data_IF_061129732956
#
_entry.id   IF_061129732956
#
_cell.length_a   1.000
_cell.length_b   1.000
_cell.length_c   1.000
_cell.angle_alpha   90.00
_cell.angle_beta   90.00
_cell.angle_gamma   90.00
#
_symmetry.space_group_name_H-M   'P 1'
#
loop_
_entity.id
_entity.type
_entity.pdbx_description
1 polymer ?
#
# COMPACT_ATOMS: atom_id res chain seq x y z
N UNK A 1 -18.67 43.66 -23.42
CA UNK A 1 -19.12 41.83 -23.50
C UNK A 1 -18.18 40.84 -23.21
N UNK A 2 -17.91 40.80 -22.15
CA UNK A 2 -16.61 39.60 -21.87
C UNK A 2 -16.55 38.25 -22.28
N UNK A 3 -15.13 37.93 -22.87
CA UNK A 3 -14.68 36.69 -23.20
C UNK A 3 -15.36 35.09 -22.68
N UNK A 4 -15.78 34.45 -23.51
CA UNK A 4 -15.81 33.07 -23.38
C UNK A 4 -14.85 32.42 -23.24
N UNK A 5 -13.64 32.69 -22.04
CA UNK A 5 -12.32 31.80 -21.99
C UNK A 5 -13.07 30.32 -21.76
N UNK A 6 -12.68 29.14 -22.70
CA UNK A 6 -12.90 27.68 -22.29
C UNK A 6 -12.52 27.10 -21.12
N UNK A 7 -12.67 27.20 -20.09
CA UNK A 7 -12.19 26.13 -18.93
C UNK A 7 -11.99 25.08 -19.29
N UNK A 8 -10.84 24.54 -19.51
CA UNK A 8 -10.37 23.08 -19.34
C UNK A 8 -10.96 22.43 -18.37
N UNK A 9 -10.73 21.21 -17.82
CA UNK A 9 -11.03 20.84 -16.80
C UNK A 9 -9.41 20.40 -16.11
N UNK A 10 -9.53 21.00 -14.97
CA UNK A 10 -7.90 21.13 -14.29
C UNK A 10 -7.85 19.36 -13.74
N UNK A 11 -7.01 18.17 -14.18
CA UNK A 11 -6.68 16.89 -13.87
C UNK A 11 -6.14 16.97 -12.92
N UNK A 12 -6.97 16.35 -11.46
CA UNK A 12 -6.37 15.99 -10.18
C UNK A 12 -4.93 15.38 -10.16
N UNK A 13 -4.15 15.64 -10.40
CA UNK A 13 -2.80 14.73 -10.77
C UNK A 13 -1.67 15.38 -9.88
N UNK A 14 -1.47 16.22 -8.77
CA UNK A 14 -0.39 16.51 -8.00
C UNK A 14 -0.55 16.52 -6.31
N UNK A 15 -1.80 16.86 -5.92
CA UNK A 15 -2.11 16.68 -4.56
C UNK A 15 -1.77 15.71 -3.38
N UNK A 16 -1.77 14.36 -4.35
CA UNK A 16 -1.77 13.25 -3.32
C UNK A 16 -0.51 12.48 -3.12
N UNK A 17 0.19 13.09 -3.82
CA UNK A 17 1.76 12.32 -3.65
C UNK A 17 2.90 13.42 -2.26
N UNK A 18 1.81 14.66 -1.94
CA UNK A 18 2.34 15.51 -0.57
C UNK A 18 2.13 14.54 -0.04
N UNK A 19 0.93 13.87 0.20
CA UNK A 19 0.59 13.15 1.52
C UNK A 19 1.37 12.19 2.05
N UNK A 20 1.44 11.31 1.11
CA UNK A 20 2.14 10.49 1.72
C UNK A 20 3.20 10.42 1.98
N UNK A 21 4.02 11.34 1.43
CA UNK A 21 5.60 11.31 1.47
C UNK A 21 5.35 12.77 2.99
N UNK A 22 4.80 13.43 3.23
CA UNK A 22 4.12 13.94 4.64
C UNK A 22 4.59 13.08 5.79
N UNK A 23 3.22 12.22 5.35
CA UNK A 23 3.28 10.80 6.69
C UNK A 23 4.45 10.21 6.43
N UNK A 24 5.32 9.61 5.96
CA UNK A 24 6.38 8.82 6.05
C UNK A 24 7.65 9.45 6.49
N UNK A 25 7.47 11.23 6.21
CA UNK A 25 8.30 12.10 7.16
C UNK A 25 8.09 12.31 8.69
N UNK A 26 6.46 12.50 8.93
CA UNK A 26 6.55 12.01 10.24
C UNK A 26 7.02 11.31 10.86
N UNK A 27 6.79 10.12 10.32
CA UNK A 27 7.03 8.65 11.00
C UNK A 27 8.14 8.38 11.17
N UNK A 28 9.39 8.96 9.95
CA UNK A 28 10.46 9.39 10.53
C UNK A 28 10.88 9.78 11.40
N UNK A 29 10.33 11.40 11.69
CA UNK A 29 10.61 11.76 12.80
C UNK A 29 10.55 11.18 14.14
N UNK A 30 9.10 10.52 14.76
CA UNK A 30 8.87 9.76 15.21
C UNK A 30 10.15 8.64 15.73
N UNK A 31 10.11 7.67 14.90
CA UNK A 31 11.57 7.15 14.51
C UNK A 31 12.55 7.54 15.29
N UNK A 32 13.08 8.36 14.85
CA UNK A 32 14.10 9.10 15.29
C UNK A 32 14.31 10.16 16.88
N UNK A 33 13.21 9.85 17.45
CA UNK A 33 12.86 10.74 18.47
C UNK A 33 13.32 12.15 18.62
N UNK A 34 13.19 12.97 17.11
CA UNK A 34 13.67 14.44 16.96
C UNK A 34 15.19 14.25 17.42
N UNK A 35 15.65 12.92 16.91
CA UNK A 35 17.37 13.33 16.78
C UNK A 35 18.01 14.02 15.58
N UNK A 36 18.81 15.04 15.91
CA UNK A 36 19.36 15.72 14.80
C UNK A 36 20.52 15.13 13.68
N UNK A 37 20.85 14.08 14.13
CA UNK A 37 21.96 13.17 13.90
C UNK A 37 21.42 13.30 11.83
N UNK A 38 22.00 13.04 11.04
CA UNK A 38 21.04 12.78 9.45
C UNK A 38 21.86 11.44 9.21
N UNK A 39 22.49 10.55 10.03
CA UNK A 39 22.56 9.72 9.58
C UNK A 39 21.30 8.50 10.44
N UNK A 40 21.10 8.91 11.64
CA UNK A 40 19.98 8.69 12.78
C UNK A 40 18.67 8.89 11.68
N UNK A 41 18.83 10.12 10.80
CA UNK A 41 17.22 10.19 10.36
C UNK A 41 17.41 9.45 8.72
N UNK A 42 18.59 9.28 8.67
CA UNK A 42 18.10 8.42 7.33
C UNK A 42 17.67 7.11 7.37
N UNK A 43 18.23 6.25 8.56
CA UNK A 43 17.91 5.43 9.26
C UNK A 43 16.42 5.38 9.21
N UNK A 44 16.05 6.28 10.16
CA UNK A 44 14.70 6.66 10.40
C UNK A 44 13.96 6.74 8.99
N UNK A 45 13.91 7.06 8.30
CA UNK A 45 12.99 7.36 6.70
C UNK A 45 12.83 6.47 6.17
N UNK A 46 14.68 5.40 6.21
CA UNK A 46 14.32 4.02 5.51
C UNK A 46 13.29 2.85 6.44
N UNK A 47 12.86 3.28 7.88
CA UNK A 47 12.32 2.55 8.42
C UNK A 47 10.76 2.65 8.42
N UNK A 48 10.64 4.22 8.63
CA UNK A 48 9.19 5.16 7.70
C UNK A 48 8.80 4.40 6.45
N UNK A 49 9.59 4.45 5.51
CA UNK A 49 9.17 3.87 3.93
C UNK A 49 8.47 2.44 4.18
N UNK A 50 9.26 1.53 4.91
CA UNK A 50 9.05 0.03 4.80
C UNK A 50 7.67 -0.09 5.67
N UNK A 51 7.42 0.66 6.84
CA UNK A 51 6.60 0.69 7.20
C UNK A 51 4.98 0.98 6.96
N UNK A 52 5.29 2.13 5.87
CA UNK A 52 4.01 2.42 5.20
C UNK A 52 4.05 1.18 4.55
N UNK A 53 5.01 0.61 3.35
CA UNK A 53 4.94 -0.57 3.00
C UNK A 53 4.22 -1.41 3.56
N UNK A 54 4.37 -1.69 4.42
CA UNK A 54 3.61 -3.20 5.46
C UNK A 54 2.35 -2.43 5.64
N UNK A 55 1.87 -1.16 5.99
CA UNK A 55 0.21 -1.16 6.36
C UNK A 55 -0.11 -1.07 4.84
N UNK A 56 0.06 -0.67 4.05
CA UNK A 56 -0.15 -0.57 2.28
C UNK A 56 -0.53 -1.98 1.89
N UNK A 57 0.54 -2.90 1.97
CA UNK A 57 -0.22 -4.47 2.17
C UNK A 57 -0.99 -5.14 3.00
N UNK A 58 -0.58 -4.66 4.09
CA UNK A 58 -2.11 -5.11 5.03
C UNK A 58 -3.55 -4.51 4.52
N UNK A 59 -3.94 -3.56 4.09
CA UNK A 59 -4.76 -2.70 3.75
C UNK A 59 -5.31 -3.01 2.63
N UNK A 60 -4.33 -3.63 1.74
CA UNK A 60 -4.83 -4.32 0.26
C UNK A 60 -5.25 -5.89 0.39
N UNK A 61 -4.57 -6.41 1.27
CA UNK A 61 -4.84 -7.70 1.82
C UNK A 61 -6.15 -7.73 2.08
N UNK A 62 -6.69 -6.55 2.90
CA UNK A 62 -7.87 -6.68 3.59
C UNK A 62 -9.04 -6.67 2.26
N UNK A 63 -8.67 -5.63 1.99
CA UNK A 63 -9.56 -4.90 0.25
C UNK A 63 -9.65 -6.04 -0.72
N UNK A 64 -9.16 -6.21 -0.96
CA UNK A 64 -8.52 -7.45 -1.87
C UNK A 64 -9.31 -8.73 -1.25
N UNK A 65 -9.51 -9.55 -0.05
CA UNK A 65 -10.37 -10.40 0.56
C UNK A 65 -11.94 -9.75 0.53
N UNK A 66 -12.39 -8.48 1.18
CA UNK A 66 -13.28 -7.80 0.99
C UNK A 66 -14.11 -7.84 -0.52
N UNK A 67 -13.43 -8.01 -1.27
CA UNK A 67 -13.74 -7.76 -2.62
C UNK A 67 -14.42 -8.90 -3.09
N UNK A 68 -13.09 -10.38 -3.18
CA UNK A 68 -13.24 -11.41 -3.31
C UNK A 68 -14.75 -12.25 -2.63
N UNK A 69 -15.15 -11.70 -1.41
CA UNK A 69 -16.35 -12.12 -0.57
C UNK A 69 -17.49 -11.56 -1.25
N UNK A 70 -17.13 -10.49 -1.68
CA UNK A 70 -18.51 -9.86 -2.67
C UNK A 70 -18.56 -9.94 -3.52
N UNK A 71 -17.44 -10.11 -4.37
CA UNK A 71 -17.81 -10.46 -6.06
C UNK A 71 -18.11 -11.94 -6.63
N UNK A 72 -16.85 -12.48 -5.34
CA UNK A 72 -15.96 -14.01 -5.56
C UNK A 72 -15.49 -14.32 -6.91
N UNK A 73 -15.02 -12.99 -7.55
CA UNK A 73 -14.22 -12.95 -8.39
C UNK A 73 -12.66 -12.22 -7.52
N UNK A 74 -11.63 -13.20 -7.78
CA UNK A 74 -10.12 -12.32 -7.35
C UNK A 74 -9.73 -11.78 -8.67
N UNK A 75 -10.14 -10.56 -9.15
CA UNK A 75 -10.01 -10.04 -10.11
C UNK A 75 -8.63 -9.75 -10.51
N UNK A 76 -8.65 -10.82 -11.83
CA UNK A 76 -7.19 -10.80 -12.39
C UNK A 76 -6.31 -9.39 -12.68
N UNK A 77 -5.96 -9.39 -11.63
CA UNK A 77 -4.94 -8.53 -12.08
C UNK A 77 -3.29 -8.95 -12.48
N UNK A 78 -3.63 -9.29 -13.97
CA UNK A 78 -2.51 -9.93 -14.74
C UNK A 78 -0.78 -9.28 -13.37
N UNK A 79 0.15 -10.18 -13.32
CA UNK A 79 1.44 -9.54 -12.13
C UNK A 79 1.41 -8.01 -12.48
N UNK A 80 1.83 -7.60 -14.44
CA UNK A 80 1.89 -6.50 -14.55
C UNK A 80 0.92 -5.43 -14.32
N UNK A 81 -0.23 -5.64 -14.32
CA UNK A 81 -1.07 -4.59 -13.89
C UNK A 81 -1.32 -4.81 -12.03
N UNK A 82 -1.16 -5.81 -11.48
CA UNK A 82 -0.62 -5.59 -10.17
C UNK A 82 0.36 -5.20 -9.82
N UNK A 83 1.62 -4.96 -10.33
CA UNK A 83 2.69 -4.35 -10.20
C UNK A 83 2.88 -2.40 -10.20
N UNK A 84 1.93 -2.44 -12.05
CA UNK A 84 1.73 -1.18 -12.35
C UNK A 84 1.13 -0.42 -11.24
N UNK A 85 0.09 -1.36 -10.47
CA UNK A 85 -1.14 -0.54 -10.04
C UNK A 85 -0.57 -0.72 -8.20
N UNK A 86 0.26 -1.42 -7.99
CA UNK A 86 0.80 -1.10 -6.83
C UNK A 86 2.11 -0.15 -6.75
N UNK A 87 2.65 0.39 -7.64
CA UNK A 87 3.57 1.02 -8.21
C UNK A 87 3.03 2.44 -8.13
N UNK A 88 1.59 2.91 -8.52
CA UNK A 88 0.89 3.84 -9.21
C UNK A 88 0.56 4.54 -7.61
N UNK A 89 -0.11 3.32 -6.81
CA UNK A 89 -0.89 3.55 -5.74
C UNK A 89 -0.39 3.28 -4.23
N UNK A 90 1.28 2.69 -4.56
CA UNK A 90 2.64 3.30 -3.37
C UNK A 90 2.28 4.65 -3.91
N UNK A 91 2.13 5.55 -4.89
CA UNK A 91 2.28 6.98 -5.08
C UNK A 91 0.95 7.95 -5.69
N UNK A 92 -0.31 6.85 -5.01
CA UNK A 92 -1.93 7.40 -5.27
C UNK A 92 -3.12 7.07 -4.80
N UNK A 93 -3.42 7.22 -4.04
CA UNK A 93 -4.61 6.70 -3.36
C UNK A 93 -5.76 7.02 -3.81
N UNK A 94 -6.47 6.12 -4.53
CA UNK A 94 -7.58 5.34 -5.88
C UNK A 94 -8.14 4.66 -6.26
N UNK A 95 -9.40 4.63 -5.76
CA UNK A 95 -10.83 3.47 -5.55
C UNK A 95 -10.97 3.04 -7.30
N UNK A 96 -10.88 1.76 -6.78
CA UNK A 96 -11.93 1.16 -8.18
C UNK A 96 -13.18 0.15 -8.23
N UNK A 97 -13.93 -0.20 -9.05
CA UNK A 97 -15.09 0.10 -8.81
C UNK A 97 -15.59 -1.81 -8.58
N UNK A 98 -16.76 -2.25 -7.79
CA UNK A 98 -17.19 -2.99 -7.24
C UNK A 98 -17.96 -3.61 -8.33
N UNK A 99 -17.33 -4.80 -9.24
CA UNK A 99 -18.31 -5.77 -9.87
C UNK A 99 -19.33 -6.87 -8.80
N UNK A 100 -19.97 -7.22 -9.53
CA UNK A 100 -21.23 -7.39 -8.92
C UNK A 100 -20.66 -9.88 -8.73
N UNK A 101 -21.72 -9.86 -7.67
CA UNK A 101 -21.53 -11.30 -7.26
C UNK A 101 -21.84 -11.93 -7.98
N UNK A 102 -20.91 -12.81 -8.62
CA UNK A 102 -20.47 -13.84 -9.50
C UNK A 102 -21.27 -14.84 -8.90
N UNK A 103 -22.36 -15.36 -9.78
CA UNK A 103 -22.97 -16.90 -9.09
C UNK A 103 -22.79 -18.17 -8.87
N UNK A 104 -21.70 -17.93 -8.74
CA UNK A 104 -20.80 -19.46 -8.34
C UNK A 104 -20.29 -18.99 -6.96
N UNK A 105 -20.93 -17.67 -6.37
CA UNK A 105 -20.37 -17.68 -4.81
C UNK A 105 -21.31 -18.45 -3.53
N UNK A 106 -21.04 -19.12 -2.82
CA UNK A 106 -22.27 -19.54 -1.49
C UNK A 106 -22.55 -18.48 -1.23
N UNK A 107 -24.15 -18.23 -0.66
CA UNK A 107 -24.61 -17.68 0.75
C UNK A 107 -23.63 -16.65 1.25
N UNK A 108 -23.88 -15.64 1.82
CA UNK A 108 -23.22 -15.20 3.07
C UNK A 108 -23.22 -15.70 4.17
N UNK A 109 -21.48 -16.12 4.51
CA UNK A 109 -22.04 -17.15 5.91
C UNK A 109 -20.19 -17.98 6.11
N UNK A 110 -19.76 -18.63 7.07
CA UNK A 110 -18.88 -18.93 6.83
C UNK A 110 -18.31 -19.89 5.82
N UNK A 111 -18.99 -20.69 4.59
CA UNK A 111 -18.73 -21.61 3.32
C UNK A 111 -17.98 -20.17 2.54
N UNK A 112 -18.54 -19.03 2.31
CA UNK A 112 -18.56 -17.47 1.57
C UNK A 112 -16.98 -17.28 1.80
N UNK A 113 -16.66 -16.96 3.16
CA UNK A 113 -15.75 -16.35 3.29
C UNK A 113 -14.37 -17.43 3.14
N UNK A 114 -14.76 -18.63 3.16
CA UNK A 114 -13.78 -20.15 3.10
C UNK A 114 -13.52 -19.97 1.38
N UNK A 115 -14.59 -20.03 0.85
CA UNK A 115 -14.27 -20.03 -1.05
C UNK A 115 -13.54 -18.97 -1.06
N UNK A 116 -13.90 -17.32 -0.39
CA UNK A 116 -13.15 -16.29 -0.67
C UNK A 116 -11.76 -16.34 -0.44
N UNK A 117 -11.52 -16.69 0.30
CA UNK A 117 -10.19 -17.30 1.07
C UNK A 117 -9.50 -18.21 0.15
N UNK A 118 -9.64 -19.07 -0.37
CA UNK A 118 -9.59 -19.94 -1.26
C UNK A 118 -9.12 -19.42 -2.87
N UNK A 119 -10.07 -18.50 -3.26
CA UNK A 119 -10.22 -17.61 -4.65
C UNK A 119 -9.20 -16.64 -4.22
N UNK A 120 -8.69 -16.02 -3.31
CA UNK A 120 -7.80 -14.98 -3.03
C UNK A 120 -6.12 -15.47 -2.52
N UNK A 121 -6.26 -16.80 -2.02
CA UNK A 121 -4.81 -17.23 -2.08
C UNK A 121 -3.72 -17.16 -2.89
N UNK A 122 -4.39 -17.46 -4.35
CA UNK A 122 -2.79 -16.93 -5.13
C UNK A 122 -2.12 -15.63 -5.51
N UNK A 123 -3.28 -14.55 -5.47
CA UNK A 123 -2.82 -13.17 -5.24
C UNK A 123 -2.27 -12.77 -3.66
N UNK A 124 -2.45 -13.55 -2.64
CA UNK A 124 -2.46 -13.18 -1.29
C UNK A 124 -0.77 -13.58 -1.21
N UNK A 125 -0.14 -14.80 -1.69
CA UNK A 125 0.86 -14.99 -2.16
C UNK A 125 1.99 -14.40 -2.78
N UNK A 126 1.30 -13.38 -3.86
CA UNK A 126 2.04 -12.32 -4.25
C UNK A 126 2.66 -11.52 -3.64
N UNK A 127 1.90 -11.03 -2.69
CA UNK A 127 1.88 -9.83 -1.66
C UNK A 127 2.97 -10.75 -0.71
N UNK A 128 3.48 -11.85 -0.23
CA UNK A 128 3.96 -11.98 1.18
C UNK A 128 5.43 -12.04 0.73
N UNK A 129 5.95 -11.74 -0.51
CA UNK A 129 7.26 -11.53 -0.96
C UNK A 129 7.35 -10.15 -0.28
N UNK A 130 6.32 -9.05 -0.94
CA UNK A 130 6.40 -7.82 -0.68
C UNK A 130 6.62 -7.15 0.54
N UNK A 131 6.00 -7.92 1.42
CA UNK A 131 5.94 -8.32 2.99
C UNK A 131 6.89 -8.52 3.76
N UNK A 132 7.59 -9.56 3.23
CA UNK A 132 9.02 -10.09 3.63
C UNK A 132 9.68 -9.38 3.59
N UNK A 133 9.98 -8.62 2.40
CA UNK A 133 11.11 -7.53 2.15
C UNK A 133 11.08 -6.52 3.00
N UNK A 134 9.81 -5.85 2.69
CA UNK A 134 9.58 -4.37 3.40
C UNK A 134 9.79 -4.49 4.96
N UNK A 135 9.56 -6.00 5.92
CA UNK A 135 9.67 -6.22 7.25
C UNK A 135 11.44 -6.61 7.38
N UNK A 136 12.19 -7.32 6.68
CA UNK A 136 12.91 -7.14 6.74
C UNK A 136 14.33 -5.94 6.64
N UNK A 137 13.51 -4.81 5.39
CA UNK A 137 14.14 -3.33 5.43
C UNK A 137 14.08 -2.69 7.02
N UNK A 138 12.44 -2.70 7.23
CA UNK A 138 12.18 -1.96 9.00
C UNK A 138 13.10 -2.55 9.77
N UNK A 139 12.95 -3.79 9.57
CA UNK A 139 14.36 -4.56 10.51
C UNK A 139 15.62 -4.36 10.48
N UNK A 140 16.28 -3.97 9.64
CA UNK A 140 17.33 -3.62 9.58
C UNK A 140 17.84 -2.19 9.46
N UNK A 141 16.50 -1.52 9.61
CA UNK A 141 16.52 0.51 9.28
C UNK A 141 16.80 0.68 11.67
N UNK A 142 15.60 -0.54 11.66
CA UNK A 142 15.89 -0.45 13.26
C UNK A 142 16.87 -0.46 14.18
N UNK A 143 17.58 -1.83 13.59
CA UNK A 143 18.94 -2.31 14.43
C UNK A 143 19.67 -1.23 14.00
N UNK A 144 19.80 -0.30 13.04
CA UNK A 144 21.20 0.88 12.78
C UNK A 144 20.85 2.11 13.94
N UNK A 145 19.16 1.99 13.94
CA UNK A 145 18.44 3.39 15.06
C UNK A 145 19.49 2.88 16.08
N UNK A 146 19.22 1.63 16.61
CA UNK A 146 19.85 1.12 17.85
C UNK A 146 21.16 1.05 18.55
N UNK A 147 21.77 1.06 17.34
CA UNK A 147 23.21 0.92 17.50
C UNK A 147 24.23 2.07 16.59
N UNK A 148 23.83 2.93 17.10
CA UNK A 148 24.32 3.80 15.51
C UNK A 148 26.24 3.99 16.34
N UNK A 149 26.69 3.79 15.02
CA UNK A 149 28.23 3.22 15.20
C UNK A 149 28.99 2.22 14.69
N UNK A 150 28.53 0.95 14.65
CA UNK A 150 28.88 -0.07 13.58
C UNK A 150 27.95 -0.26 12.22
N UNK A 151 27.93 0.49 11.64
CA UNK A 151 28.39 0.30 10.15
C UNK A 151 29.79 -0.24 9.51
N UNK A 152 30.21 -0.83 9.03
CA UNK A 152 31.39 -1.55 8.54
C UNK A 152 32.34 -0.64 8.13
#
# INVERSE_FOLDING_TARGET
>A
MADAKKRQPAWPGRGIQCDALAEINELARQFANEAADPMLLQHALDAAHAEFILVRVKLWRIAWLERTYATGSPQDVSDVVFMREMRVWLGSCGEKPLNLPSETMPPPGRDRCTEAIRRALPELAKLDRYESRALARRDRAFRALLRPGKTR
#
